data_IF_353561273798
#
_entry.id   IF_353561273798
#
_cell.length_a   1.000
_cell.length_b   1.000
_cell.length_c   1.000
_cell.angle_alpha   90.00
_cell.angle_beta   90.00
_cell.angle_gamma   90.00
#
_symmetry.space_group_name_H-M   'P 1'
#
loop_
_entity.id
_entity.type
_entity.pdbx_description
1 polymer ?
#
# COMPACT_ATOMS: atom_id res chain seq x y z
N UNK A 1 -7.63 -10.76 -14.90
CA UNK A 1 -6.51 -8.63 -14.92
C UNK A 1 -5.63 -8.75 -15.92
N UNK A 2 -6.70 -7.28 -16.64
CA UNK A 2 -6.11 -6.47 -17.45
C UNK A 2 -4.99 -5.58 -17.05
N UNK A 3 -3.78 -5.75 -17.54
CA UNK A 3 -2.75 -5.06 -18.04
C UNK A 3 -1.59 -5.04 -16.39
N UNK A 4 -1.65 -6.41 -16.04
CA UNK A 4 -1.06 -6.58 -14.73
C UNK A 4 0.68 -6.35 -14.59
N UNK A 5 0.57 -5.67 -13.80
CA UNK A 5 1.88 -5.24 -13.28
C UNK A 5 2.32 -5.59 -11.72
N UNK A 6 4.01 -5.82 -11.37
CA UNK A 6 4.16 -5.42 -9.61
C UNK A 6 3.81 -4.24 -9.79
N UNK A 7 2.83 -4.00 -8.44
CA UNK A 7 2.25 -2.86 -7.78
C UNK A 7 2.81 -2.70 -6.61
N UNK A 8 2.84 -1.40 -6.58
CA UNK A 8 3.74 -0.86 -4.95
C UNK A 8 2.68 -1.01 -4.06
N UNK A 9 2.26 -1.15 -3.18
CA UNK A 9 1.21 -1.47 -2.23
C UNK A 9 1.18 0.26 -1.58
N UNK A 10 2.61 0.21 -0.86
CA UNK A 10 3.17 1.87 -0.45
C UNK A 10 3.54 2.81 -1.46
N UNK A 11 2.90 3.50 -2.31
CA UNK A 11 3.47 3.87 -3.65
C UNK A 11 4.85 4.35 -3.40
N UNK A 12 5.18 4.47 -4.72
CA UNK A 12 7.14 4.50 -5.66
C UNK A 12 6.94 6.11 -4.96
N UNK A 13 6.22 7.43 -5.88
CA UNK A 13 6.53 8.54 -5.46
C UNK A 13 5.35 9.08 -5.04
N UNK A 14 4.21 8.87 -5.48
CA UNK A 14 2.90 9.44 -5.35
C UNK A 14 3.00 11.06 -5.87
N UNK A 15 1.65 11.93 -6.01
CA UNK A 15 1.47 12.83 -6.85
C UNK A 15 0.17 13.25 -5.57
N UNK A 16 0.85 15.38 -5.72
CA UNK A 16 0.26 15.97 -5.10
C UNK A 16 -0.22 15.89 -3.40
N UNK A 17 -1.41 15.38 -2.97
CA UNK A 17 -1.65 15.12 -1.55
C UNK A 17 -0.98 13.88 -1.38
N UNK A 18 -0.94 13.16 -2.31
CA UNK A 18 -0.88 11.39 -2.39
C UNK A 18 0.89 11.08 -1.21
N UNK A 19 1.98 12.25 -1.26
CA UNK A 19 2.65 12.56 -1.35
C UNK A 19 2.94 12.06 0.37
N UNK A 20 2.43 12.67 1.07
CA UNK A 20 1.82 12.86 2.79
C UNK A 20 1.74 11.53 3.40
N UNK A 21 0.61 10.93 2.30
CA UNK A 21 0.97 9.31 3.27
C UNK A 21 1.57 8.70 2.92
N UNK A 22 2.09 8.49 1.11
CA UNK A 22 3.26 7.83 0.91
C UNK A 22 4.68 7.99 1.93
N UNK A 23 4.75 9.10 2.10
CA UNK A 23 6.04 9.24 3.22
C UNK A 23 5.52 8.43 4.66
N UNK A 24 4.99 9.09 5.10
CA UNK A 24 4.15 8.41 6.39
C UNK A 24 4.18 6.79 6.39
N UNK A 25 3.64 6.43 5.23
CA UNK A 25 3.24 4.71 5.31
C UNK A 25 4.99 4.51 5.34
N UNK A 26 5.80 4.89 4.17
CA UNK A 26 7.52 4.93 3.92
C UNK A 26 7.30 4.94 5.47
N UNK A 27 7.87 5.74 6.18
CA UNK A 27 8.36 6.01 7.79
C UNK A 27 7.88 4.02 8.07
N UNK A 28 6.73 4.28 8.36
CA UNK A 28 6.38 3.08 9.56
C UNK A 28 7.47 1.39 8.57
N UNK A 29 7.26 1.45 7.44
CA UNK A 29 8.11 0.27 6.37
C UNK A 29 9.38 0.26 6.96
N UNK A 30 9.99 1.58 7.33
CA UNK A 30 11.33 1.66 7.70
C UNK A 30 11.91 1.21 9.19
N UNK A 31 10.66 1.61 9.70
CA UNK A 31 10.72 1.34 11.38
C UNK A 31 10.61 -0.04 11.45
N UNK A 32 10.48 -1.14 11.01
CA UNK A 32 10.38 -2.44 11.15
C UNK A 32 11.34 -3.33 9.83
N UNK A 33 12.50 -2.24 8.85
CA UNK A 33 13.12 -2.86 8.53
C UNK A 33 12.60 -3.66 7.06
N UNK A 34 11.49 -2.57 6.56
CA UNK A 34 10.41 -3.63 5.45
C UNK A 34 11.01 -2.35 4.52
N UNK A 35 11.66 -3.12 3.36
CA UNK A 35 12.40 -2.42 2.06
C UNK A 35 11.31 -2.03 1.18
N UNK A 36 10.47 -0.62 1.32
CA UNK A 36 9.21 -0.28 0.42
C UNK A 36 9.27 -0.70 -1.01
N UNK A 37 10.81 -0.18 -1.56
CA UNK A 37 11.05 0.07 -3.12
C UNK A 37 10.81 -1.58 -3.30
N UNK A 38 11.57 -2.30 -2.51
CA UNK A 38 12.15 -3.42 -3.54
C UNK A 38 11.91 -4.65 -2.36
N UNK A 39 11.34 -4.97 -1.53
CA UNK A 39 10.55 -5.69 -0.45
C UNK A 39 9.47 -6.51 -0.86
N UNK A 40 9.71 -7.80 -1.07
CA UNK A 40 8.12 -8.76 -1.67
C UNK A 40 6.93 -8.52 -1.10
N UNK A 41 6.95 -8.00 0.65
CA UNK A 41 5.85 -7.82 0.99
C UNK A 41 5.06 -6.19 0.63
N UNK A 42 5.85 -5.31 -0.13
CA UNK A 42 5.28 -4.03 -0.17
C UNK A 42 5.01 -4.29 -2.08
N UNK A 43 4.62 -5.59 -2.34
CA UNK A 43 4.61 -5.93 -3.89
C UNK A 43 3.76 -6.87 -3.96
N UNK A 44 2.67 -6.92 -4.73
CA UNK A 44 1.57 -7.64 -5.29
C UNK A 44 1.33 -7.79 -6.83
N UNK A 45 0.91 -8.60 -7.61
CA UNK A 45 0.66 -8.50 -8.88
C UNK A 45 -0.88 -8.15 -8.76
N UNK A 46 -0.94 -6.43 -9.66
CA UNK A 46 -2.36 -6.13 -9.56
C UNK A 46 -2.70 -5.58 -10.67
N UNK A 47 -4.41 -5.25 -11.51
CA UNK A 47 -4.07 -4.52 -12.58
C UNK A 47 -3.85 -3.34 -12.55
N UNK A 48 -3.61 -2.47 -13.96
CA UNK A 48 -3.02 -1.05 -13.97
C UNK A 48 -4.16 -0.48 -14.48
N UNK A 49 -4.92 -0.51 -13.73
CA UNK A 49 -6.79 0.55 -13.85
C UNK A 49 -6.68 1.43 -13.12
N UNK A 50 -7.63 2.40 -13.18
CA UNK A 50 -8.17 3.68 -12.29
C UNK A 50 -8.54 2.91 -11.41
N UNK A 51 -8.10 4.36 -10.29
CA UNK A 51 -8.65 3.46 -8.92
C UNK A 51 -7.76 3.06 -8.02
N UNK A 52 -6.90 2.69 -8.56
CA UNK A 52 -5.41 2.38 -7.29
C UNK A 52 -4.59 3.52 -7.11
N UNK A 53 -4.12 3.86 -7.71
CA UNK A 53 -3.19 5.36 -7.67
C UNK A 53 -3.73 6.76 -7.16
N UNK A 54 -4.55 6.80 -6.41
CA UNK A 54 -5.80 8.04 -6.04
C UNK A 54 -5.22 7.98 -4.61
N UNK A 55 -5.80 9.52 -4.28
CA UNK A 55 -5.36 9.74 -2.99
C UNK A 55 -5.81 9.09 -1.65
N UNK A 56 -7.09 8.56 -2.10
CA UNK A 56 -8.09 8.06 -1.08
C UNK A 56 -7.22 6.71 -0.90
N UNK A 57 -6.74 6.32 -2.25
CA UNK A 57 -6.19 4.50 -1.66
C UNK A 57 -4.86 5.09 -0.65
N UNK A 58 -3.82 6.23 -1.32
CA UNK A 58 -3.13 6.44 -0.40
C UNK A 58 -3.05 6.58 1.25
N UNK A 59 -3.91 6.65 1.33
CA UNK A 59 -4.19 8.01 2.91
C UNK A 59 -4.76 6.20 3.07
N UNK A 60 -6.11 5.59 2.83
CA UNK A 60 -6.29 4.29 3.35
C UNK A 60 -4.91 3.01 3.58
N UNK A 61 -4.24 3.18 2.96
CA UNK A 61 -2.83 2.24 2.72
C UNK A 61 -2.20 2.63 4.04
N UNK A 62 -2.00 4.04 4.22
CA UNK A 62 -1.42 4.86 5.32
C UNK A 62 -2.08 4.10 6.97
N UNK A 63 -3.36 4.66 6.88
CA UNK A 63 -4.37 4.60 7.78
C UNK A 63 -4.16 3.19 8.30
N UNK A 64 -4.30 2.22 7.45
CA UNK A 64 -4.55 0.44 7.65
C UNK A 64 -3.27 0.47 8.98
N UNK A 65 -2.10 0.61 7.90
CA UNK A 65 -0.29 0.11 8.36
C UNK A 65 -0.26 1.42 10.17
N UNK A 66 -0.95 2.61 10.24
CA UNK A 66 -0.78 3.37 11.23
C UNK A 66 -1.74 2.46 12.23
N UNK A 67 -2.70 1.99 12.05
CA UNK A 67 -3.82 1.23 13.02
C UNK A 67 -2.88 -0.14 13.30
N UNK A 68 -2.20 -0.69 12.44
CA UNK A 68 -1.39 -2.06 12.82
C UNK A 68 -0.30 -1.70 13.53
N UNK A 69 0.78 -0.65 12.70
CA UNK A 69 2.06 -0.36 14.26
C UNK A 69 1.53 0.14 15.45
N UNK A 70 0.60 1.05 15.93
CA UNK A 70 0.18 1.53 16.72
C UNK A 70 -0.23 0.75 17.87
N UNK A 71 -1.11 -0.49 17.28
CA UNK A 71 -2.15 -1.03 18.00
C UNK A 71 -1.29 -2.02 18.45
N UNK A 72 -0.45 -2.82 17.73
CA UNK A 72 0.52 -3.84 17.81
C UNK A 72 1.93 -4.27 18.05
N UNK A 73 2.52 -2.98 17.60
CA UNK A 73 4.06 -2.73 17.27
C UNK A 73 4.73 -3.95 17.15
N UNK A 74 4.11 -4.13 15.88
CA UNK A 74 4.56 -5.26 15.28
C UNK A 74 4.72 -5.65 13.83
N UNK A 75 6.00 -6.01 13.39
CA UNK A 75 6.44 -6.35 11.98
C UNK A 75 5.44 -7.27 11.29
N UNK A 76 5.38 -8.29 11.75
CA UNK A 76 4.03 -9.20 11.39
C UNK A 76 2.80 -8.72 10.97
N UNK A 77 2.65 -7.49 12.06
CA UNK A 77 1.19 -6.72 12.15
C UNK A 77 1.33 -5.87 10.40
N UNK A 78 2.53 -5.50 10.57
CA UNK A 78 1.80 -4.41 9.53
C UNK A 78 2.51 -5.10 8.23
N UNK A 79 3.38 -6.70 8.28
CA UNK A 79 3.17 -7.20 6.67
C UNK A 79 1.71 -8.02 6.61
N UNK A 80 1.02 -8.24 7.50
CA UNK A 80 -0.64 -8.58 7.50
C UNK A 80 -1.13 -7.76 6.86
N UNK A 81 -0.76 -6.55 7.61
CA UNK A 81 -1.70 -5.29 7.09
C UNK A 81 -1.05 -4.91 5.29
N UNK A 82 -0.07 -4.95 5.12
CA UNK A 82 0.03 -4.88 3.56
C UNK A 82 -0.51 -6.11 2.96
N UNK A 83 -0.45 -7.06 2.81
CA UNK A 83 -0.81 -8.22 2.53
C UNK A 83 -2.49 -8.74 2.17
N UNK A 84 -3.34 -7.67 3.25
CA UNK A 84 -4.53 -7.39 3.10
C UNK A 84 -5.14 -6.36 1.89
N UNK A 85 -3.85 -5.24 2.10
CA UNK A 85 -4.40 -4.31 1.12
C UNK A 85 -3.61 -4.49 -0.53
N UNK A 86 -2.86 -5.56 -0.19
CA UNK A 86 -2.20 -6.00 -1.47
C UNK A 86 -3.57 -7.32 -2.37
N UNK A 87 -3.75 -7.76 -1.85
CA UNK A 87 -5.28 -8.53 -2.22
C UNK A 87 -6.13 -7.96 -2.39
N UNK A 88 -6.59 -6.68 -1.84
CA UNK A 88 -7.50 -5.57 -2.11
C UNK A 88 -7.29 -5.26 -3.54
N UNK A 89 -5.88 -4.42 -3.67
CA UNK A 89 -5.02 -4.14 -5.06
C UNK A 89 -5.31 -4.82 -6.12
N UNK A 90 -5.24 -6.30 -5.81
CA UNK A 90 -4.97 -7.55 -7.26
C UNK A 90 -6.52 -8.19 -7.29
N UNK A 91 -7.24 -7.35 -6.77
CA UNK A 91 -8.83 -8.01 -6.91
C UNK A 91 -9.84 -6.80 -7.47
N UNK A 92 -9.16 -5.42 -7.57
CA UNK A 92 -9.49 -4.36 -8.01
C UNK A 92 -10.29 -4.14 -9.24
N UNK A 93 -11.37 -3.77 -9.72
CA UNK A 93 -12.17 -4.00 -10.83
C UNK A 93 -12.34 -2.16 -11.13
N UNK A 94 -12.75 -1.76 -12.44
CA UNK A 94 -12.99 -0.62 -13.03
C UNK A 94 -13.94 0.05 -12.09
N UNK A 95 -14.83 1.38 -11.51
CA UNK A 95 -15.26 1.79 -11.33
C UNK A 95 -15.58 1.28 -9.33
N UNK A 96 -15.00 0.24 -8.97
CA UNK A 96 -14.72 0.50 -7.62
C UNK A 96 -13.82 1.87 -7.49
N UNK A 97 -14.26 2.30 -5.97
CA UNK A 97 -13.70 3.67 -4.81
C UNK A 97 -13.41 2.42 -3.50
N UNK A 98 -12.60 3.12 -2.71
CA UNK A 98 -11.80 2.70 -1.58
C UNK A 98 -12.08 4.03 -0.64
#
# INVERSE_FOLDING_TARGET
>A
MENAHAHHIVFKEGSGKQKEWVLKSKAILEEYEIDWLKGPENLVWAPNIEGLHTEEMAKMVYEELAYAHKKYKSKNKVIKALRKLGEKAAKHTRGNKY
#
